data_IF_036360989783
#
_entry.id   IF_036360989783
#
_cell.length_a   1.000
_cell.length_b   1.000
_cell.length_c   1.000
_cell.angle_alpha   90.00
_cell.angle_beta   90.00
_cell.angle_gamma   90.00
#
_symmetry.space_group_name_H-M   'P 1'
#
loop_
_entity.id
_entity.type
_entity.pdbx_description
1 polymer ?
#
# COMPACT_ATOMS: atom_id res chain seq x y z
N UNK A 1 -9.50 -7.59 -0.71
CA UNK A 1 -8.07 -6.22 -1.47
C UNK A 1 -6.86 -7.07 -1.43
N UNK A 2 -6.18 -6.62 -2.30
CA UNK A 2 -4.69 -7.47 -2.24
C UNK A 2 -3.94 -6.14 -1.59
N UNK A 3 -3.08 -6.73 0.06
CA UNK A 3 -2.28 -5.82 0.86
C UNK A 3 -1.22 -6.38 0.79
N UNK A 4 0.22 -5.15 0.13
CA UNK A 4 1.60 -5.38 0.04
C UNK A 4 2.02 -5.11 1.19
N UNK A 5 1.74 -4.07 2.23
CA UNK A 5 2.46 -3.91 3.66
C UNK A 5 1.11 -3.25 4.35
N UNK A 6 1.35 -2.94 5.87
CA UNK A 6 0.67 -2.25 6.87
C UNK A 6 1.72 -2.39 7.55
N UNK A 7 1.71 -0.73 8.14
CA UNK A 7 2.11 -0.32 9.49
C UNK A 7 2.19 0.72 9.97
N UNK A 8 2.69 0.69 11.49
CA UNK A 8 2.46 1.98 12.15
C UNK A 8 3.77 3.51 11.88
N UNK A 9 3.64 3.96 11.25
CA UNK A 9 4.71 5.13 11.23
C UNK A 9 4.29 6.80 11.80
N UNK A 10 4.54 7.48 11.16
CA UNK A 10 4.47 9.00 10.85
C UNK A 10 4.30 9.25 9.74
N UNK A 11 2.84 10.35 9.51
CA UNK A 11 3.07 10.67 8.08
C UNK A 11 3.98 11.48 7.72
N UNK A 12 4.46 11.41 6.45
CA UNK A 12 5.77 12.53 6.15
C UNK A 12 5.50 13.82 5.16
N UNK A 13 4.20 13.95 4.56
CA UNK A 13 3.95 14.80 3.58
C UNK A 13 2.42 15.17 3.61
N UNK A 14 2.20 16.14 3.25
CA UNK A 14 1.13 16.99 2.60
C UNK A 14 0.51 17.72 4.39
N UNK A 15 -0.51 17.73 4.42
CA UNK A 15 -1.30 18.45 5.47
C UNK A 15 -1.89 18.02 6.86
N UNK A 16 -1.46 16.67 7.01
CA UNK A 16 -1.16 15.38 8.17
C UNK A 16 0.45 15.32 8.61
N UNK A 17 1.12 16.39 7.92
CA UNK A 17 2.58 15.86 7.96
C UNK A 17 2.89 15.46 10.00
N UNK A 18 3.74 14.54 10.24
CA UNK A 18 4.07 14.67 11.82
C UNK A 18 2.66 13.86 12.81
N UNK A 19 2.10 13.42 12.57
CA UNK A 19 0.91 12.88 12.71
C UNK A 19 1.43 11.26 12.62
N UNK A 20 0.86 10.72 13.71
CA UNK A 20 1.20 9.42 13.95
C UNK A 20 -0.35 8.51 12.78
N UNK A 21 0.85 7.59 12.42
CA UNK A 21 -0.60 7.10 11.05
C UNK A 21 -0.26 5.38 10.76
N UNK A 22 -1.01 4.66 10.52
CA UNK A 22 -1.10 3.26 10.05
C UNK A 22 -0.77 3.36 8.84
N UNK A 23 -0.22 2.59 8.24
CA UNK A 23 -0.55 2.98 6.57
C UNK A 23 -0.96 1.40 5.91
N UNK A 24 -1.89 2.03 5.09
CA UNK A 24 -2.77 0.40 4.41
C UNK A 24 -2.05 0.28 3.16
N UNK A 25 -1.23 -0.43 2.39
CA UNK A 25 -0.43 0.18 1.24
C UNK A 25 -1.13 -1.28 0.29
N UNK A 26 -1.94 -0.79 -0.72
CA UNK A 26 -2.84 -1.94 -1.46
C UNK A 26 -1.78 -2.00 -2.93
N UNK A 27 -2.26 -3.23 -3.72
CA UNK A 27 -1.49 -3.40 -4.85
C UNK A 27 -2.18 -3.01 -5.80
N UNK A 28 -1.53 -2.49 -6.72
CA UNK A 28 -2.48 -1.86 -8.25
C UNK A 28 -1.99 -0.54 -8.67
N UNK A 29 -1.68 -0.20 -9.60
CA UNK A 29 -1.73 1.00 -10.19
C UNK A 29 -2.00 1.29 -11.58
N UNK A 30 -2.92 2.06 -11.99
CA UNK A 30 -3.01 2.56 -13.74
C UNK A 30 -2.57 2.95 -14.08
N UNK A 31 -0.98 3.31 -13.68
CA UNK A 31 0.27 4.70 -14.06
C UNK A 31 1.82 3.04 -13.64
N UNK A 32 2.47 3.80 -14.57
CA UNK A 32 3.96 3.39 -14.33
C UNK A 32 4.54 4.13 -14.45
N UNK A 33 5.27 4.53 -13.17
CA UNK A 33 5.96 5.91 -13.31
C UNK A 33 7.34 5.90 -13.38
N UNK A 34 7.92 5.55 -14.40
CA UNK A 34 9.43 5.43 -15.32
C UNK A 34 10.38 6.37 -14.87
N UNK A 35 9.83 7.81 -14.72
CA UNK A 35 10.25 9.04 -14.06
C UNK A 35 11.18 8.98 -13.04
N UNK A 36 10.84 7.81 -11.85
CA UNK A 36 11.46 7.89 -10.59
C UNK A 36 12.76 6.42 -10.45
N UNK A 37 12.63 6.29 -11.74
CA UNK A 37 13.60 4.99 -12.69
C UNK A 37 14.01 4.44 -11.40
N UNK A 38 13.51 4.09 -10.60
CA UNK A 38 13.75 2.91 -9.63
C UNK A 38 13.97 1.63 -9.98
N UNK A 39 14.57 0.49 -9.23
CA UNK A 39 15.37 -0.75 -10.45
C UNK A 39 15.30 -1.84 -9.37
N UNK A 40 14.40 -2.57 -9.61
CA UNK A 40 14.86 -4.09 -9.09
C UNK A 40 14.77 -5.05 -9.73
N UNK A 41 15.91 -5.78 -9.51
CA UNK A 41 16.39 -7.35 -9.92
C UNK A 41 15.59 -8.25 -9.50
N UNK A 42 14.71 -8.96 -10.05
CA UNK A 42 13.63 -10.36 -9.95
C UNK A 42 13.49 -11.14 -10.55
N UNK A 43 13.71 -12.17 -10.67
CA UNK A 43 13.58 -13.36 -11.72
C UNK A 43 14.25 -13.18 -13.10
N UNK A 44 15.68 -12.86 -13.29
CA UNK A 44 16.12 -12.18 -14.27
C UNK A 44 15.46 -11.41 -14.75
N UNK A 45 14.70 -10.45 -14.45
CA UNK A 45 13.96 -9.63 -15.01
C UNK A 45 14.60 -8.29 -14.33
N UNK A 46 14.91 -7.14 -14.79
CA UNK A 46 14.63 -5.78 -14.52
C UNK A 46 13.62 -4.98 -14.64
N UNK A 47 13.09 -4.78 -13.58
CA UNK A 47 11.78 -3.90 -12.97
C UNK A 47 12.39 -2.59 -13.26
N UNK A 48 11.49 -1.69 -13.96
CA UNK A 48 11.74 -0.19 -13.44
C UNK A 48 10.53 0.71 -13.56
N UNK A 49 10.47 1.24 -12.42
CA UNK A 49 9.29 1.99 -12.27
C UNK A 49 9.55 3.13 -10.91
N UNK A 50 8.23 3.40 -10.22
CA UNK A 50 8.06 4.23 -8.63
C UNK A 50 8.84 3.42 -7.87
N UNK A 51 9.22 4.17 -6.60
CA UNK A 51 9.65 4.15 -5.11
C UNK A 51 8.72 2.34 -4.73
N UNK A 52 7.81 2.69 -4.94
CA UNK A 52 6.61 1.54 -4.92
C UNK A 52 6.06 0.67 -5.44
N UNK A 53 7.35 0.02 -6.50
CA UNK A 53 7.38 -0.91 -7.90
C UNK A 53 6.89 -2.25 -7.24
N UNK A 54 6.75 -2.56 -5.99
CA UNK A 54 5.94 -3.63 -5.49
C UNK A 54 4.37 -3.92 -5.63
N UNK A 55 3.45 -2.60 -5.48
CA UNK A 55 2.80 -2.33 -5.51
C UNK A 55 1.73 -2.29 -7.33
N UNK A 56 2.98 -1.96 -8.15
CA UNK A 56 2.97 -1.79 -9.28
C UNK A 56 2.64 -2.86 -10.34
N UNK A 57 4.09 -3.85 -10.29
CA UNK A 57 4.34 -4.63 -10.91
C UNK A 57 3.81 -6.30 -9.99
N UNK A 58 2.41 -6.25 -10.27
CA UNK A 58 1.60 -7.34 -9.19
C UNK A 58 2.04 -8.53 -9.79
N UNK A 59 2.63 -8.76 -11.08
CA UNK A 59 2.38 -10.26 -11.45
C UNK A 59 3.70 -10.51 -10.42
N UNK A 60 4.51 -9.77 -10.50
CA UNK A 60 6.32 -10.23 -10.17
C UNK A 60 6.13 -10.38 -8.42
N UNK A 61 5.14 -9.31 -7.75
CA UNK A 61 5.15 -9.58 -6.21
C UNK A 61 3.88 -10.45 -5.60
N UNK A 62 2.76 -10.74 -6.88
CA UNK A 62 1.93 -11.13 -6.60
C UNK A 62 1.53 -12.11 -4.75
N UNK A 63 2.85 -13.19 -4.35
CA UNK A 63 3.16 -14.08 -3.17
C UNK A 63 3.21 -13.47 -2.48
N UNK A 64 3.49 -12.35 -2.16
CA UNK A 64 3.97 -11.28 -1.46
C UNK A 64 2.85 -10.79 -0.54
N UNK A 65 1.71 -10.33 -1.36
CA UNK A 65 0.41 -10.14 -1.12
C UNK A 65 -0.76 -10.84 0.07
N UNK A 66 -0.80 -10.23 0.79
CA UNK A 66 -2.03 -10.73 1.75
C UNK A 66 -3.71 -10.27 0.99
N UNK A 67 -4.37 -11.49 1.19
CA UNK A 67 -5.63 -11.08 0.44
C UNK A 67 -6.71 -11.00 1.94
N UNK A 68 -7.15 -9.73 1.97
CA UNK A 68 -8.07 -9.45 3.16
C UNK A 68 -9.37 -9.16 2.39
N UNK A 69 -10.49 -9.33 3.31
CA UNK A 69 -11.73 -8.21 3.48
C UNK A 69 -11.67 -7.20 4.16
N UNK A 70 -12.81 -6.12 3.98
CA UNK A 70 -12.91 -5.29 5.02
C UNK A 70 -12.94 -5.37 6.61
N UNK A 71 -13.40 -6.73 7.29
CA UNK A 71 -13.40 -7.02 8.46
C UNK A 71 -12.01 -7.35 8.88
N UNK A 72 -11.54 -8.06 8.21
CA UNK A 72 -9.82 -8.02 8.26
C UNK A 72 -9.01 -7.27 8.34
N UNK A 73 -9.26 -6.37 7.34
CA UNK A 73 -8.71 -4.77 7.05
C UNK A 73 -8.90 -3.86 8.39
N UNK A 74 -10.00 -4.65 8.78
CA UNK A 74 -10.01 -3.81 10.32
C UNK A 74 -9.75 -3.86 11.20
N UNK A 75 -9.48 -5.28 11.68
CA UNK A 75 -8.34 -6.23 12.95
C UNK A 75 -7.43 -5.84 12.26
N UNK A 76 -6.83 -5.72 11.43
CA UNK A 76 -5.33 -5.43 11.07
C UNK A 76 -4.90 -3.80 11.25
N UNK A 77 -5.93 -2.67 11.44
CA UNK A 77 -5.77 -1.70 12.39
C UNK A 77 -6.25 -1.09 13.41
N UNK A 78 -7.10 -2.09 13.89
CA UNK A 78 -7.32 -2.46 15.29
C UNK A 78 -6.03 -2.54 15.98
N UNK A 79 -5.53 -3.90 15.73
CA UNK A 79 -3.65 -4.71 16.20
C UNK A 79 -2.96 -3.74 16.19
N UNK A 80 -2.27 -2.11 14.80
CA UNK A 80 -1.57 -1.79 14.95
C UNK A 80 -2.13 -0.34 15.77
N UNK A 81 -2.98 -0.04 16.12
CA UNK A 81 -3.28 1.13 16.44
C UNK A 81 -2.53 1.10 17.86
N UNK A 82 -2.37 -0.26 18.46
CA UNK A 82 -2.35 -0.27 20.01
C UNK A 82 -2.75 0.53 20.89
N UNK A 83 -2.29 1.16 21.57
CA UNK A 83 -3.02 2.32 22.80
C UNK A 83 -3.37 3.45 22.37
N UNK A 84 -2.29 3.89 20.85
CA UNK A 84 -2.89 5.02 20.34
C UNK A 84 -3.72 5.72 19.46
N UNK A 85 -3.86 6.53 18.93
CA UNK A 85 -5.04 7.36 18.37
C UNK A 85 -4.69 7.88 16.93
N UNK A 86 -3.68 6.98 15.78
CA UNK A 86 -3.07 7.32 14.65
C UNK A 86 -4.27 7.69 13.72
N UNK A 87 -4.35 8.34 12.87
CA UNK A 87 -4.91 8.50 11.44
C UNK A 87 -4.60 7.07 10.86
N UNK A 88 -5.42 6.54 9.80
CA UNK A 88 -5.22 5.73 8.78
C UNK A 88 -5.18 6.58 7.41
N UNK A 89 -4.02 6.13 6.73
CA UNK A 89 -3.62 6.30 5.34
C UNK A 89 -3.74 5.27 4.58
N UNK A 90 -4.81 5.41 3.69
CA UNK A 90 -5.06 4.59 2.39
C UNK A 90 -4.29 5.10 1.58
N UNK A 91 -3.01 4.15 0.67
CA UNK A 91 -2.14 4.00 0.11
C UNK A 91 -1.93 3.23 -1.30
N UNK A 92 -0.94 3.37 -2.18
CA UNK A 92 -0.37 1.84 -2.91
C UNK A 92 -1.08 1.29 -3.81
N UNK A 93 -1.01 1.29 -5.42
CA UNK A 93 -0.22 1.72 -6.28
C UNK A 93 -1.20 2.95 -5.98
N UNK A 94 -2.09 3.05 -6.94
CA UNK A 94 -3.12 3.77 -6.97
C UNK A 94 -4.28 3.14 -6.40
N UNK A 95 -4.97 3.56 -5.19
CA UNK A 95 -5.86 3.01 -4.43
C UNK A 95 -6.99 3.40 -4.62
N UNK A 96 -7.76 4.41 -5.36
CA UNK A 96 -8.85 4.47 -6.02
C UNK A 96 -8.66 3.58 -7.16
N UNK A 97 -8.02 2.99 -7.56
CA UNK A 97 -8.98 1.74 -8.68
C UNK A 97 -9.95 0.37 -7.86
N UNK A 98 -9.69 0.77 -6.89
CA UNK A 98 -10.47 0.01 -5.78
C UNK A 98 -12.02 0.86 -5.55
N UNK A 99 -12.24 1.59 -6.15
CA UNK A 99 -13.78 2.45 -5.51
C UNK A 99 -14.67 1.95 -5.40
N UNK A 100 -15.07 0.96 -6.91
CA UNK A 100 -16.11 0.42 -7.00
C UNK A 100 -16.14 -1.01 -6.07
N UNK A 101 -15.29 -1.80 -5.22
CA UNK A 101 -15.50 -2.65 -5.08
C UNK A 101 -15.93 -2.33 -3.23
N UNK A 102 -17.14 -2.85 -3.05
CA UNK A 102 -17.99 -2.64 -1.88
C UNK A 102 -16.81 -3.13 -0.84
N UNK A 103 -16.23 -3.76 -0.62
CA UNK A 103 -15.69 -4.14 0.39
C UNK A 103 -14.10 -3.52 0.28
N UNK A 104 -13.88 -2.25 -0.32
CA UNK A 104 -12.80 -1.46 -0.56
C UNK A 104 -13.43 -0.14 0.38
N UNK A 105 -12.50 0.44 1.77
CA UNK A 105 -13.07 1.65 2.44
C UNK A 105 -12.72 2.46 2.00
#
# INVERSE_FOLDING_TARGET
>A
MQLVESFLSIQGEGKYNGKLAIFMRFAGCNFNCLGFNVKISKNDKTLIGCDTIRAVFTKDFKESYETLNANELLKRVIKLKQDFDPIVVITGGEPLIHYENPEFI
#
